data_IF_087333294215
#
_entry.id   IF_087333294215
#
_cell.length_a   1.000
_cell.length_b   1.000
_cell.length_c   1.000
_cell.angle_alpha   90.00
_cell.angle_beta   90.00
_cell.angle_gamma   90.00
#
_symmetry.space_group_name_H-M   'P 1'
#
loop_
_entity.id
_entity.type
_entity.pdbx_description
1 polymer ?
#
# COMPACT_ATOMS: atom_id res chain seq x y z
N UNK A 1 -7.72 12.02 20.02
CA UNK A 1 -6.44 12.50 19.37
C UNK A 1 -5.18 12.49 19.46
N UNK A 2 -4.12 11.31 19.03
CA UNK A 2 -2.58 11.76 20.09
C UNK A 2 -1.59 13.08 19.06
N UNK A 3 -0.78 13.70 19.55
CA UNK A 3 -0.07 14.84 19.64
C UNK A 3 1.08 14.22 19.72
N UNK A 4 2.06 14.33 18.99
CA UNK A 4 3.30 14.09 18.70
C UNK A 4 3.96 15.57 18.52
N UNK A 5 5.16 15.50 18.77
CA UNK A 5 6.41 16.46 18.73
C UNK A 5 7.17 15.74 18.10
N UNK A 6 7.69 16.41 16.84
CA UNK A 6 9.14 15.69 16.00
C UNK A 6 10.23 17.32 16.45
N UNK A 7 11.21 16.17 16.64
CA UNK A 7 12.74 16.96 16.34
C UNK A 7 13.15 17.15 15.26
N UNK A 8 13.38 18.07 14.17
CA UNK A 8 14.00 18.26 12.70
C UNK A 8 14.92 19.41 12.82
N UNK A 9 15.81 19.44 12.28
CA UNK A 9 16.79 20.03 11.97
C UNK A 9 16.49 21.76 11.65
N UNK A 10 17.36 22.72 12.37
CA UNK A 10 17.20 23.96 11.79
C UNK A 10 16.78 24.38 10.21
N UNK A 11 17.69 23.52 9.38
CA UNK A 11 17.64 23.65 8.48
C UNK A 11 15.96 23.51 7.52
N UNK A 12 15.34 21.98 7.54
CA UNK A 12 14.02 21.61 7.40
C UNK A 12 13.17 22.89 7.86
N UNK A 13 13.23 22.73 9.74
CA UNK A 13 12.39 24.17 10.16
C UNK A 13 12.19 24.99 8.83
N UNK A 14 13.10 25.62 8.59
CA UNK A 14 13.52 27.11 7.96
C UNK A 14 12.70 27.02 6.60
N UNK A 15 12.88 26.02 5.88
CA UNK A 15 11.97 25.37 4.35
C UNK A 15 10.73 25.21 4.69
N UNK A 16 10.32 24.56 5.97
CA UNK A 16 9.00 23.92 5.99
C UNK A 16 8.06 25.83 6.42
N UNK A 17 8.78 26.90 7.11
CA UNK A 17 8.40 27.74 7.24
C UNK A 17 7.91 28.77 5.90
N UNK A 18 9.13 28.50 4.32
CA UNK A 18 8.94 29.26 3.15
C UNK A 18 7.83 29.06 2.35
N UNK A 19 7.26 27.77 2.70
CA UNK A 19 5.76 27.13 2.31
C UNK A 19 4.53 27.19 3.45
N UNK A 20 3.90 28.19 3.47
CA UNK A 20 2.79 28.23 4.84
C UNK A 20 1.69 27.72 3.83
N UNK A 21 1.55 27.29 2.84
CA UNK A 21 0.15 26.94 2.31
C UNK A 21 0.22 25.37 2.51
N UNK A 22 0.88 24.53 2.77
CA UNK A 22 1.36 23.34 3.05
C UNK A 22 0.49 22.85 4.22
N UNK A 23 -0.54 22.28 3.92
CA UNK A 23 -1.17 21.61 5.85
C UNK A 23 0.35 20.52 5.96
N UNK A 24 1.23 20.97 6.47
CA UNK A 24 2.18 20.54 7.49
C UNK A 24 1.80 18.95 8.43
N UNK A 25 0.65 19.30 9.21
CA UNK A 25 0.77 18.26 9.59
C UNK A 25 -0.09 16.91 8.99
N UNK A 26 -0.32 17.51 8.14
CA UNK A 26 -1.68 16.34 7.22
C UNK A 26 0.00 15.65 6.16
N UNK A 27 0.70 16.28 5.60
CA UNK A 27 2.16 15.54 5.06
C UNK A 27 2.57 14.71 6.04
N UNK A 28 2.71 15.07 7.18
CA UNK A 28 3.59 14.16 8.55
C UNK A 28 3.07 13.05 8.60
N UNK A 29 1.61 13.14 8.76
CA UNK A 29 0.57 12.05 8.49
C UNK A 29 0.67 11.13 7.57
N UNK A 30 0.67 11.67 6.53
CA UNK A 30 1.03 10.68 5.21
C UNK A 30 2.39 10.08 5.19
N UNK A 31 3.27 10.62 5.56
CA UNK A 31 4.70 10.42 5.44
C UNK A 31 4.55 9.78 6.85
N UNK A 32 3.63 9.44 8.26
CA UNK A 32 3.78 8.52 8.68
C UNK A 32 3.01 6.83 8.22
N UNK A 33 1.69 7.11 7.75
CA UNK A 33 1.57 5.81 7.24
C UNK A 33 1.76 4.99 6.27
N UNK A 34 2.98 5.81 5.22
CA UNK A 34 3.80 5.54 4.01
C UNK A 34 4.82 4.42 5.08
N UNK A 35 5.69 5.12 5.92
CA UNK A 35 6.72 4.64 6.21
C UNK A 35 5.70 3.68 7.27
N UNK A 36 4.65 3.29 7.81
CA UNK A 36 4.01 1.87 8.32
C UNK A 36 3.62 1.06 7.49
N UNK A 37 3.36 1.59 6.18
CA UNK A 37 2.77 0.52 5.30
C UNK A 37 4.05 -0.10 4.54
N UNK A 38 5.39 0.44 5.06
CA UNK A 38 6.53 0.08 4.40
C UNK A 38 7.16 -1.25 4.77
N UNK A 39 6.74 -0.65 6.61
CA UNK A 39 7.01 -1.51 7.47
C UNK A 39 6.69 -2.60 7.64
N UNK A 40 5.10 -2.79 7.19
CA UNK A 40 3.89 -3.77 7.21
C UNK A 40 3.92 -4.63 6.07
N UNK A 41 4.52 -4.30 4.95
CA UNK A 41 4.46 -4.99 3.48
C UNK A 41 3.60 -5.03 3.37
N UNK A 42 2.16 -4.14 3.91
CA UNK A 42 1.01 -4.63 3.56
C UNK A 42 0.07 -2.56 2.92
N UNK A 43 0.37 -2.45 1.76
CA UNK A 43 -0.03 -1.20 1.50
C UNK A 43 -1.77 -1.76 1.00
N UNK A 44 -2.80 -0.71 1.45
CA UNK A 44 -4.40 -1.01 1.02
C UNK A 44 -4.41 -0.83 -0.43
N UNK A 45 -5.19 -1.58 -0.81
CA UNK A 45 -5.66 -1.57 -2.68
C UNK A 45 -5.80 -0.45 -3.14
N UNK A 46 -6.53 0.78 -2.15
CA UNK A 46 -6.63 1.80 -2.46
C UNK A 46 -5.32 2.85 -2.64
N UNK A 47 -4.32 2.70 -1.73
CA UNK A 47 -3.15 2.62 -2.09
C UNK A 47 -1.98 2.73 -2.95
N UNK A 48 -2.05 0.92 -3.38
CA UNK A 48 -1.71 0.46 -4.66
C UNK A 48 -2.20 1.28 -6.03
N UNK A 49 -3.59 1.54 -6.01
CA UNK A 49 -3.74 2.40 -7.26
C UNK A 49 -3.69 3.59 -7.08
N UNK A 50 -3.40 4.08 -6.09
CA UNK A 50 -3.08 5.79 -6.45
C UNK A 50 -1.27 5.69 -7.11
N UNK A 51 -0.87 4.39 -6.78
CA UNK A 51 0.68 4.26 -7.47
C UNK A 51 0.78 3.78 -9.04
N UNK A 52 0.06 3.53 -9.10
CA UNK A 52 -0.21 3.12 -11.06
C UNK A 52 -0.19 4.35 -11.87
N UNK A 53 0.13 3.91 -12.81
CA UNK A 53 0.32 4.75 -13.90
C UNK A 53 -0.92 5.66 -14.10
N UNK A 54 -0.93 7.07 -14.50
CA UNK A 54 -2.44 7.30 -15.38
C UNK A 54 -3.27 6.19 -16.02
N UNK A 55 -2.79 5.90 -17.23
CA UNK A 55 -2.97 5.17 -18.43
C UNK A 55 -3.41 3.58 -17.43
N UNK A 56 -3.26 3.39 -16.88
CA UNK A 56 -3.11 1.87 -15.95
C UNK A 56 -4.31 2.11 -15.32
N UNK A 57 -4.70 3.50 -14.75
CA UNK A 57 -5.95 3.47 -13.48
C UNK A 57 -7.38 3.64 -14.56
N UNK A 58 -6.53 4.46 -15.82
CA UNK A 58 -7.98 4.83 -16.52
C UNK A 58 -8.25 3.18 -17.31
N UNK A 59 -7.32 2.53 -17.68
CA UNK A 59 -7.69 1.25 -18.05
C UNK A 59 -8.50 0.28 -17.57
N UNK A 60 -8.17 0.22 -15.81
CA UNK A 60 -9.32 -0.20 -14.78
C UNK A 60 -10.41 0.28 -14.61
N UNK A 61 -10.37 1.31 -14.90
CA UNK A 61 -11.78 2.02 -14.89
C UNK A 61 -13.11 1.47 -16.04
N UNK A 62 -12.20 1.32 -17.03
CA UNK A 62 -13.34 0.98 -18.36
C UNK A 62 -13.27 -0.43 -18.74
N UNK A 63 -12.33 -0.99 -17.53
CA UNK A 63 -12.38 -2.75 -18.10
C UNK A 63 -13.90 -3.07 -17.47
N UNK A 64 -14.44 -4.24 -18.35
CA UNK A 64 -15.57 -5.05 -18.15
C UNK A 64 -15.44 -5.81 -17.14
N UNK A 65 -16.83 -5.81 -15.98
CA UNK A 65 -17.04 -6.82 -15.23
C UNK A 65 -16.68 -8.30 -15.49
N UNK A 66 -16.81 -8.91 -16.81
CA UNK A 66 -16.39 -10.16 -17.58
C UNK A 66 -14.82 -10.43 -17.07
N UNK A 67 -14.33 -9.52 -17.18
CA UNK A 67 -12.65 -9.65 -17.20
C UNK A 67 -12.03 -8.97 -15.68
N UNK A 68 -12.98 -8.44 -14.77
CA UNK A 68 -12.62 -8.27 -13.17
C UNK A 68 -12.70 -9.73 -12.84
N UNK A 69 -14.29 -10.52 -13.21
CA UNK A 69 -14.23 -12.21 -13.17
C UNK A 69 -13.26 -13.07 -13.22
N UNK A 70 -12.87 -13.10 -14.80
CA UNK A 70 -11.83 -13.89 -15.44
C UNK A 70 -10.48 -13.44 -14.79
N UNK A 71 -10.55 -12.47 -14.06
CA UNK A 71 -8.89 -12.43 -13.58
C UNK A 71 -8.87 -12.79 -11.99
N UNK A 72 -9.93 -12.40 -11.69
CA UNK A 72 -10.52 -12.86 -10.04
C UNK A 72 -10.20 -14.34 -9.73
N UNK A 73 -10.91 -15.45 -10.81
CA UNK A 73 -10.66 -16.69 -11.20
C UNK A 73 -9.49 -16.93 -11.17
N UNK A 74 -8.87 -16.47 -12.24
CA UNK A 74 -7.06 -17.36 -12.21
C UNK A 74 -6.61 -17.05 -11.14
N UNK A 75 -6.05 -15.30 -10.38
CA UNK A 75 -5.70 -15.54 -9.03
C UNK A 75 -6.44 -16.75 -7.91
N UNK A 76 -7.60 -16.59 -7.23
CA UNK A 76 -7.82 -17.82 -6.89
C UNK A 76 -7.34 -18.97 -7.11
N UNK A 77 -7.32 -19.65 -8.48
CA UNK A 77 -6.56 -20.72 -9.12
C UNK A 77 -4.89 -20.93 -8.45
N UNK A 78 -4.40 -19.71 -8.88
CA UNK A 78 -2.75 -19.61 -8.27
C UNK A 78 -2.41 -19.62 -6.83
N UNK A 79 -3.55 -18.94 -6.29
CA UNK A 79 -3.17 -18.98 -4.78
C UNK A 79 -3.90 -20.87 -4.08
N UNK A 80 -4.62 -21.43 -4.91
CA UNK A 80 -4.94 -22.40 -4.71
C UNK A 80 -4.18 -23.23 -4.81
N UNK A 81 -2.72 -23.18 -5.96
CA UNK A 81 -1.90 -24.28 -6.12
C UNK A 81 -0.71 -23.90 -5.20
N UNK A 82 -0.14 -22.54 -5.12
CA UNK A 82 0.54 -22.07 -3.83
C UNK A 82 0.51 -22.65 -2.80
N UNK A 83 -1.20 -22.82 -2.38
CA UNK A 83 -1.45 -22.94 -0.41
C UNK A 83 -0.88 -24.68 -1.16
N UNK A 84 -1.20 -25.29 -2.25
CA UNK A 84 -0.88 -26.88 -2.26
C UNK A 84 0.27 -27.04 -2.09
N UNK A 85 1.36 -26.44 -2.66
CA UNK A 85 2.71 -26.60 -2.49
C UNK A 85 3.43 -26.14 -0.98
N UNK A 86 3.12 -24.96 -0.21
CA UNK A 86 3.32 -24.76 0.83
C UNK A 86 2.69 -25.61 1.71
N UNK A 87 1.75 -26.14 1.77
CA UNK A 87 1.20 -27.64 2.42
C UNK A 87 1.80 -28.68 2.19
N UNK A 88 2.39 -29.29 0.96
CA UNK A 88 2.96 -30.45 0.22
C UNK A 88 4.67 -30.44 1.14
N UNK A 89 5.20 -29.28 0.92
CA UNK A 89 6.33 -29.01 1.88
C UNK A 89 6.64 -28.92 3.24
N UNK A 90 5.91 -28.47 3.95
CA UNK A 90 5.90 -28.69 5.35
C UNK A 90 6.39 -30.32 6.27
N UNK A 91 6.92 -30.65 6.61
CA UNK A 91 6.53 -32.11 6.88
C UNK A 91 5.16 -31.97 7.88
N UNK A 92 4.48 -32.91 7.75
CA UNK A 92 3.85 -33.12 9.15
C UNK A 92 4.06 -33.06 10.29
N UNK A 93 4.23 -32.79 11.45
CA UNK A 93 4.66 -32.66 12.23
C UNK A 93 3.76 -33.56 13.41
N UNK A 94 4.06 -35.09 13.08
CA UNK A 94 3.24 -35.91 13.74
C UNK A 94 3.52 -36.08 15.39
N UNK A 95 2.50 -35.43 16.12
CA UNK A 95 2.83 -36.16 17.52
C UNK A 95 2.86 -37.47 17.68
#
# INVERSE_FOLDING_TARGET
MAHITLSISDEIYREIKSYPQIKWSEAAREGIRKQLSQLKGVISGKELLKRLSPETQKALLELPDSKWIEGYNKMKEGEKRRLKLLTQVLPSKKK
#
